data_IF_434246092330
#
_entry.id   IF_434246092330
#
_cell.length_a   1.000
_cell.length_b   1.000
_cell.length_c   1.000
_cell.angle_alpha   90.00
_cell.angle_beta   90.00
_cell.angle_gamma   90.00
#
_symmetry.space_group_name_H-M   'P 1'
#
loop_
_entity.id
_entity.type
_entity.pdbx_description
1 polymer ?
#
# COMPACT_ATOMS: atom_id res chain seq x y z
N UNK A 1 33.40 6.79 -7.81
CA UNK A 1 32.22 5.87 -7.40
C UNK A 1 32.06 4.17 -8.31
N UNK A 2 31.80 3.46 -7.29
CA UNK A 2 32.40 2.12 -8.24
C UNK A 2 31.45 1.79 -8.87
N UNK A 3 31.67 0.61 -10.23
CA UNK A 3 31.15 0.26 -10.75
C UNK A 3 29.94 -0.07 -11.19
N UNK A 4 29.33 0.45 -11.88
CA UNK A 4 27.90 0.58 -11.61
C UNK A 4 26.74 -1.12 -12.22
N UNK A 5 27.58 -2.21 -11.87
CA UNK A 5 27.53 -3.43 -12.01
C UNK A 5 27.93 -4.09 -11.01
N UNK A 6 28.36 -3.44 -9.71
CA UNK A 6 28.61 -4.87 -8.54
C UNK A 6 27.85 -4.84 -7.67
N UNK A 7 27.09 -5.93 -7.57
CA UNK A 7 26.27 -5.87 -6.11
C UNK A 7 27.18 -5.49 -4.68
N UNK A 8 26.81 -4.81 -4.05
CA UNK A 8 27.34 -4.40 -2.42
C UNK A 8 26.59 -5.20 -1.47
N UNK A 9 27.68 -5.97 -1.38
CA UNK A 9 26.90 -7.03 0.31
C UNK A 9 27.43 -5.95 1.89
N UNK A 10 26.52 -6.11 2.19
CA UNK A 10 26.49 -5.40 3.77
C UNK A 10 25.92 -6.29 4.73
N UNK A 11 26.37 -6.63 5.52
CA UNK A 11 26.39 -7.83 7.03
C UNK A 11 26.05 -6.67 8.28
N UNK A 12 24.79 -6.58 8.64
CA UNK A 12 24.29 -6.04 9.45
C UNK A 12 23.74 -7.32 10.66
N UNK A 13 24.14 -7.38 12.44
CA UNK A 13 22.98 -7.70 13.07
C UNK A 13 22.52 -7.10 13.61
N UNK A 14 21.43 -7.91 13.82
CA UNK A 14 20.10 -7.34 14.83
C UNK A 14 19.35 -7.97 15.77
N UNK A 15 19.15 -7.43 16.92
CA UNK A 15 18.67 -8.04 17.88
C UNK A 15 16.95 -8.41 17.79
N UNK A 16 15.96 -7.21 16.89
CA UNK A 16 14.03 -7.96 16.87
C UNK A 16 14.08 -6.99 15.54
N UNK A 17 13.27 -7.47 14.08
CA UNK A 17 12.91 -7.03 13.04
C UNK A 17 11.89 -6.19 13.24
N UNK A 18 11.93 -5.13 13.08
CA UNK A 18 10.52 -4.15 13.26
C UNK A 18 10.15 -4.31 11.58
N UNK A 19 8.33 -4.58 11.94
CA UNK A 19 7.45 -4.55 10.70
C UNK A 19 6.50 -3.65 11.16
N UNK A 20 6.13 -2.99 9.94
CA UNK A 20 5.11 -1.88 10.02
C UNK A 20 3.71 -2.42 9.75
N UNK A 21 3.16 -2.22 10.38
CA UNK A 21 1.54 -2.74 10.35
C UNK A 21 0.86 -1.80 9.08
N UNK A 22 0.64 -2.15 7.86
CA UNK A 22 0.12 -1.51 7.13
C UNK A 22 -2.02 -1.91 7.04
N UNK A 23 -2.42 -0.93 6.33
CA UNK A 23 -4.53 -1.51 6.47
C UNK A 23 -4.13 -2.73 5.59
N UNK A 24 -3.23 -3.19 4.53
CA UNK A 24 -3.61 -4.24 3.64
C UNK A 24 -2.77 -5.68 4.45
N UNK A 25 -1.71 -5.09 5.51
CA UNK A 25 -1.02 -6.29 6.01
C UNK A 25 -2.20 -7.15 6.93
N UNK A 26 -2.43 -8.25 6.63
CA UNK A 26 -3.34 -9.15 7.51
C UNK A 26 -2.35 -10.57 8.51
N UNK A 27 -1.30 -10.73 7.60
CA UNK A 27 -0.87 -12.03 8.51
C UNK A 27 0.64 -11.51 8.72
N UNK A 28 1.42 -12.08 9.81
CA UNK A 28 2.95 -11.69 9.85
C UNK A 28 3.62 -12.11 8.86
N UNK A 29 3.30 -13.22 7.61
CA UNK A 29 4.01 -12.79 6.53
C UNK A 29 4.25 -11.98 5.48
N UNK A 30 3.24 -11.44 5.64
CA UNK A 30 2.78 -10.00 4.66
C UNK A 30 3.64 -8.80 5.50
N UNK A 31 3.30 -8.67 7.23
CA UNK A 31 4.73 -8.04 7.50
C UNK A 31 5.98 -7.75 7.26
N UNK A 32 6.20 -9.23 7.57
CA UNK A 32 7.97 -9.50 7.14
C UNK A 32 8.13 -9.17 5.81
N UNK A 33 7.52 -10.12 4.81
CA UNK A 33 7.68 -9.34 3.69
C UNK A 33 7.69 -8.09 2.96
N UNK A 34 7.29 -7.12 3.54
CA UNK A 34 7.26 -5.48 3.37
C UNK A 34 8.52 -5.26 3.79
N UNK A 35 9.39 -6.04 4.98
CA UNK A 35 10.53 -5.95 5.35
C UNK A 35 11.73 -6.12 4.78
N UNK A 36 11.46 -7.28 4.55
CA UNK A 36 12.24 -8.03 3.34
C UNK A 36 12.69 -8.14 2.06
N UNK A 37 11.56 -7.22 1.56
CA UNK A 37 10.56 -6.91 0.25
C UNK A 37 12.40 -6.28 -0.60
N UNK A 38 12.31 -6.61 -1.77
CA UNK A 38 13.02 -6.10 -2.32
C UNK A 38 12.55 -4.22 -2.59
N UNK A 39 13.31 -3.83 -2.58
CA UNK A 39 12.81 -2.00 -2.42
C UNK A 39 14.03 -1.44 -3.39
N UNK A 40 12.80 -0.61 -4.17
CA UNK A 40 13.74 0.14 -5.31
C UNK A 40 14.07 1.35 -4.20
N UNK A 41 15.23 1.48 -4.38
CA UNK A 41 15.84 3.04 -3.51
C UNK A 41 16.49 4.13 -4.41
N UNK A 42 16.05 4.96 -4.88
CA UNK A 42 16.16 6.57 -5.38
C UNK A 42 17.64 6.44 -5.19
N UNK A 43 18.68 6.29 -6.31
CA UNK A 43 19.80 6.28 -5.29
C UNK A 43 20.35 7.63 -5.96
N UNK A 44 20.41 8.23 -7.48
CA UNK A 44 20.47 9.30 -8.12
C UNK A 44 19.66 9.87 -9.07
N UNK A 45 19.75 10.76 -9.52
CA UNK A 45 18.34 11.71 -9.94
C UNK A 45 17.68 10.89 -11.42
N UNK A 46 18.53 9.55 -11.60
CA UNK A 46 17.88 9.00 -12.50
C UNK A 46 17.97 7.34 -12.07
N UNK A 47 19.02 6.89 -11.54
CA UNK A 47 18.85 5.96 -10.99
C UNK A 47 18.39 4.97 -9.47
N UNK A 48 17.96 4.07 -10.42
CA UNK A 48 17.50 3.00 -8.73
C UNK A 48 18.11 1.89 -8.21
N UNK A 49 18.03 1.76 -6.93
CA UNK A 49 18.83 0.62 -7.12
C UNK A 49 17.75 -0.03 -5.88
N UNK A 50 18.34 -1.50 -6.41
CA UNK A 50 17.49 -2.87 -5.43
C UNK A 50 18.02 -2.68 -4.30
N UNK A 51 17.04 -2.87 -3.19
CA UNK A 51 18.08 -2.93 -2.10
C UNK A 51 17.02 -4.65 -1.43
N UNK A 52 17.79 -5.41 -1.64
CA UNK A 52 17.54 -7.15 -0.77
C UNK A 52 17.79 -7.50 0.39
N UNK A 53 17.05 -7.56 1.32
CA UNK A 53 17.61 -8.32 2.65
C UNK A 53 17.19 -9.32 3.24
N UNK A 54 18.06 -10.33 3.45
CA UNK A 54 18.09 -11.76 3.85
C UNK A 54 18.92 -12.04 4.93
N UNK A 55 18.57 -12.98 5.85
CA UNK A 55 19.06 -13.28 6.66
C UNK A 55 20.21 -14.29 6.82
N UNK A 56 21.44 -14.09 6.40
CA UNK A 56 22.69 -15.15 7.00
C UNK A 56 22.55 -16.31 7.66
N UNK A 57 21.61 -16.12 8.74
CA UNK A 57 21.87 -17.06 9.78
C UNK A 57 20.35 -16.48 10.45
N UNK A 58 19.80 -17.99 11.10
CA UNK A 58 18.44 -17.44 11.67
C UNK A 58 18.91 -17.57 13.33
N UNK A 59 18.51 -16.46 13.75
CA UNK A 59 18.54 -17.03 15.51
C UNK A 59 17.91 -17.82 16.28
N UNK A 60 18.90 -17.93 17.70
CA UNK A 60 17.86 -19.09 18.72
C UNK A 60 16.32 -18.22 18.82
N UNK A 61 16.82 -17.11 18.69
CA UNK A 61 15.50 -16.41 19.58
C UNK A 61 15.33 -14.93 18.25
N UNK A 62 13.80 -15.49 16.96
CA UNK A 62 13.43 -14.79 16.45
C UNK A 62 12.25 -12.98 16.93
N UNK A 63 13.12 -12.48 17.07
CA UNK A 63 12.20 -11.30 18.04
C UNK A 63 11.62 -10.41 16.43
N UNK A 64 10.41 -9.82 16.73
CA UNK A 64 9.51 -9.37 15.65
C UNK A 64 9.29 -8.19 16.49
N UNK A 65 9.27 -6.92 16.00
CA UNK A 65 8.56 -5.87 16.96
C UNK A 65 7.46 -4.98 15.97
N UNK A 66 6.52 -5.08 15.78
CA UNK A 66 5.11 -4.68 15.85
C UNK A 66 4.80 -3.44 15.60
N UNK A 67 4.78 -2.90 14.59
CA UNK A 67 4.76 -1.18 14.47
C UNK A 67 3.32 -0.51 14.42
N UNK A 68 2.69 -0.49 15.14
CA UNK A 68 1.24 0.09 15.03
C UNK A 68 1.03 1.37 14.63
N UNK A 69 1.88 2.35 15.31
CA UNK A 69 1.46 3.69 15.11
C UNK A 69 2.67 4.45 13.86
N UNK A 70 1.81 4.90 13.25
CA UNK A 70 2.66 5.83 12.35
C UNK A 70 2.15 7.35 12.15
N UNK A 71 2.93 8.08 11.28
CA UNK A 71 2.57 9.14 11.20
C UNK A 71 2.48 9.34 9.42
N UNK A 72 0.85 10.25 9.84
CA UNK A 72 0.02 10.44 8.41
C UNK A 72 0.99 11.79 7.86
N UNK A 73 1.50 11.71 7.16
CA UNK A 73 1.82 12.93 6.24
C UNK A 73 0.71 13.78 6.04
N UNK A 74 -0.30 13.39 5.05
CA UNK A 74 -1.62 14.13 4.71
C UNK A 74 -2.64 14.29 5.61
N UNK A 75 -2.43 14.03 6.56
CA UNK A 75 -3.56 14.24 8.12
C UNK A 75 -2.66 15.06 8.69
N UNK A 76 -1.10 14.96 8.74
CA UNK A 76 -0.47 16.05 9.61
C UNK A 76 -0.71 15.08 11.19
N UNK A 77 -1.18 13.96 11.21
CA UNK A 77 -1.55 13.63 12.61
C UNK A 77 -0.96 12.17 13.10
N UNK A 78 -0.53 11.85 14.17
CA UNK A 78 -0.04 10.31 14.36
C UNK A 78 -1.58 9.82 14.05
N UNK A 79 -1.58 8.59 13.45
CA UNK A 79 -2.34 7.12 13.48
C UNK A 79 -2.18 6.33 13.80
N UNK A 80 -2.97 5.48 14.58
CA UNK A 80 -2.55 3.92 15.13
C UNK A 80 -3.23 3.28 14.54
N UNK A 81 -2.72 2.13 13.88
CA UNK A 81 -3.52 1.10 12.97
C UNK A 81 -3.82 -0.23 14.10
N UNK A 82 -5.57 -0.41 14.16
CA UNK A 82 -5.65 -1.17 14.72
C UNK A 82 -6.55 -2.81 14.24
N UNK A 83 -5.69 -2.76 12.75
CA UNK A 83 -6.21 -3.87 12.33
C UNK A 83 -5.42 -5.16 13.28
N UNK A 84 -6.28 -6.80 13.00
CA UNK A 84 -5.82 -7.76 13.16
C UNK A 84 -4.54 -8.28 12.41
N UNK A 85 -3.86 -8.86 12.82
CA UNK A 85 -2.53 -9.36 12.23
C UNK A 85 -2.80 -11.07 12.93
N UNK A 86 -3.10 -11.64 12.05
CA UNK A 86 -3.16 -12.98 12.10
C UNK A 86 -0.99 -13.81 12.34
N UNK A 87 -1.47 -14.28 13.49
CA UNK A 87 -0.12 -14.94 13.75
C UNK A 87 0.07 -16.45 13.60
N UNK A 88 0.93 -17.23 13.19
CA UNK A 88 0.46 -18.90 12.55
C UNK A 88 1.21 -19.20 13.97
N UNK A 89 0.74 -20.39 14.12
CA UNK A 89 1.78 -20.83 15.26
C UNK A 89 3.33 -21.41 14.81
N UNK A 90 3.36 -21.98 13.60
CA UNK A 90 4.63 -21.88 13.12
C UNK A 90 4.88 -20.76 11.99
N UNK A 91 6.39 -20.51 12.46
CA UNK A 91 6.64 -19.62 11.49
C UNK A 91 7.77 -19.88 10.60
N UNK A 92 7.78 -19.91 9.10
CA UNK A 92 8.68 -20.63 7.99
C UNK A 92 9.54 -19.59 8.07
N UNK A 93 11.00 -19.26 8.42
CA UNK A 93 12.21 -18.13 7.81
C UNK A 93 12.67 -18.30 6.54
N UNK A 94 12.49 -19.52 5.75
CA UNK A 94 13.37 -20.42 5.12
C UNK A 94 13.43 -19.37 3.59
N UNK A 95 12.39 -18.40 3.39
CA UNK A 95 12.05 -17.72 2.36
C UNK A 95 13.13 -16.38 2.29
N UNK A 96 13.23 -16.24 3.66
CA UNK A 96 14.08 -14.55 3.79
C UNK A 96 15.71 -15.58 4.19
N UNK A 97 15.92 -16.65 3.96
CA UNK A 97 17.42 -16.95 4.16
C UNK A 97 18.06 -16.60 2.74
N UNK A 98 19.57 -16.38 3.42
CA UNK A 98 20.22 -15.85 2.27
C UNK A 98 20.46 -17.28 1.10
N UNK A 99 20.98 -17.46 0.29
CA UNK A 99 21.40 -18.57 -0.70
C UNK A 99 22.60 -19.47 -0.25
N UNK A 100 23.14 -18.79 0.52
CA UNK A 100 24.49 -20.01 0.75
C UNK A 100 23.76 -20.81 2.45
N UNK A 101 22.72 -20.32 2.71
CA UNK A 101 22.16 -21.35 4.29
C UNK A 101 21.21 -22.28 3.49
N UNK A 102 20.75 -22.66 2.38
CA UNK A 102 19.89 -23.69 1.80
C UNK A 102 20.49 -24.42 0.49
N UNK A 103 20.37 -25.75 0.00
CA UNK A 103 20.18 -25.96 -1.38
C UNK A 103 20.15 -25.69 -1.92
N UNK A 104 20.97 -25.17 -3.22
CA UNK A 104 20.82 -24.76 -4.36
C UNK A 104 19.43 -24.94 -4.94
N UNK A 105 18.70 -26.43 -5.42
CA UNK A 105 17.69 -26.39 -5.75
C UNK A 105 16.21 -26.05 -4.90
N UNK A 106 16.23 -26.09 -3.89
CA UNK A 106 15.20 -25.88 -2.93
C UNK A 106 15.22 -24.23 -2.82
N UNK A 107 16.09 -23.16 -2.64
CA UNK A 107 16.39 -22.02 -2.62
C UNK A 107 15.86 -21.32 -3.87
N UNK A 108 16.39 -21.91 -5.42
CA UNK A 108 15.57 -21.42 -5.96
C UNK A 108 14.38 -21.54 -6.11
N UNK A 109 13.70 -22.47 -5.95
CA UNK A 109 12.43 -22.70 -5.81
C UNK A 109 11.09 -22.24 -5.13
N UNK A 110 12.34 -21.63 -3.69
CA UNK A 110 11.57 -20.99 -2.65
C UNK A 110 11.94 -19.23 -3.19
N UNK A 111 12.54 -19.22 -4.03
CA UNK A 111 12.82 -17.68 -4.59
C UNK A 111 11.61 -17.39 -5.48
N UNK A 112 11.67 -18.47 -6.41
CA UNK A 112 10.95 -17.94 -7.75
C UNK A 112 9.00 -18.24 -7.05
N UNK A 113 8.78 -18.70 -5.93
CA UNK A 113 7.87 -18.50 -5.37
C UNK A 113 7.11 -17.79 -4.59
N UNK A 114 8.47 -16.80 -4.07
CA UNK A 114 8.50 -15.41 -3.17
C UNK A 114 7.76 -14.29 -4.56
N UNK A 115 8.95 -14.45 -5.44
CA UNK A 115 8.84 -13.24 -6.45
C UNK A 115 7.69 -13.19 -7.18
N UNK A 116 6.84 -14.54 -7.38
CA UNK A 116 5.61 -14.69 -7.46
C UNK A 116 4.59 -14.26 -6.72
N UNK A 117 4.79 -14.51 -5.74
CA UNK A 117 3.69 -13.35 -4.35
C UNK A 117 3.72 -12.21 -4.57
N UNK A 118 5.18 -11.83 -5.05
CA UNK A 118 5.38 -10.17 -4.37
C UNK A 118 4.88 -9.58 -6.06
N UNK A 119 4.53 -9.94 -7.06
CA UNK A 119 4.36 -10.04 -8.17
C UNK A 119 2.50 -9.64 -8.43
N UNK A 120 2.60 -10.57 -7.61
CA UNK A 120 0.72 -10.78 -7.53
C UNK A 120 0.19 -9.70 -6.40
N UNK A 121 0.83 -9.64 -5.65
CA UNK A 121 0.15 -8.29 -4.27
C UNK A 121 0.44 -6.97 -5.42
N UNK A 122 1.73 -6.70 -5.87
CA UNK A 122 1.90 -5.57 -7.05
C UNK A 122 0.48 -5.33 -7.84
N UNK A 123 0.31 -6.15 -8.27
CA UNK A 123 -0.94 -6.47 -9.48
C UNK A 123 -2.02 -6.23 -8.27
N UNK A 124 -2.82 -7.00 -7.52
CA UNK A 124 -3.71 -6.63 -6.42
C UNK A 124 -4.05 -5.08 -5.55
N UNK A 125 -2.25 -4.08 -5.69
CA UNK A 125 -2.59 -3.57 -5.18
C UNK A 125 -2.74 -2.42 -6.30
N UNK A 126 -2.31 -2.48 -7.52
CA UNK A 126 -2.60 -1.88 -8.99
C UNK A 126 -3.83 -1.89 -9.47
N UNK A 127 -4.72 -2.71 -9.63
CA UNK A 127 -6.15 -2.97 -9.30
C UNK A 127 -7.24 -2.46 -8.27
N UNK A 128 -6.99 -2.76 -6.97
CA UNK A 128 -7.73 -1.68 -5.61
C UNK A 128 -7.30 -0.49 -6.43
N UNK A 129 -6.62 0.40 -6.55
CA UNK A 129 -6.15 1.47 -6.90
C UNK A 129 -7.20 2.21 -7.99
N UNK A 130 -6.84 0.97 -9.05
CA UNK A 130 -7.70 1.53 -10.35
C UNK A 130 -9.55 1.78 -10.16
N UNK A 131 -9.59 0.69 -8.78
CA UNK A 131 -10.91 0.52 -8.04
C UNK A 131 -11.33 2.01 -7.43
N UNK A 132 -10.58 2.31 -6.86
CA UNK A 132 -10.63 3.70 -5.98
C UNK A 132 -10.45 4.73 -6.88
N UNK A 133 -10.25 4.78 -7.96
CA UNK A 133 -10.05 5.78 -8.96
C UNK A 133 -11.51 5.68 -9.66
N UNK A 134 -12.06 5.07 -9.83
CA UNK A 134 -13.69 4.85 -10.60
C UNK A 134 -14.12 4.71 -9.73
N UNK A 135 -14.44 4.68 -8.17
CA UNK A 135 -15.48 4.63 -7.69
C UNK A 135 -15.54 6.71 -7.28
N UNK A 136 -13.99 6.78 -7.49
CA UNK A 136 -14.24 8.40 -6.94
C UNK A 136 -14.56 8.77 -8.41
N UNK A 137 -14.75 8.73 -9.30
CA UNK A 137 -15.19 9.59 -11.01
C UNK A 137 -16.57 8.90 -10.83
N UNK A 138 -17.37 8.33 -10.62
CA UNK A 138 -18.55 7.98 -10.38
C UNK A 138 -19.08 8.33 -9.27
N UNK A 139 -18.29 9.18 -7.61
CA UNK A 139 -18.91 10.25 -7.19
C UNK A 139 -18.52 11.54 -7.35
N UNK A 140 -17.55 11.46 -8.26
CA UNK A 140 -17.51 13.10 -9.05
C UNK A 140 -18.92 13.66 -10.05
N UNK A 141 -19.15 12.37 -10.91
CA UNK A 141 -20.33 12.44 -12.21
C UNK A 141 -21.62 12.75 -11.36
N UNK A 142 -22.41 11.89 -10.39
CA UNK A 142 -22.87 11.87 -9.44
C UNK A 142 -23.11 13.65 -8.71
N UNK A 143 -22.14 14.31 -8.10
CA UNK A 143 -22.71 15.47 -7.47
C UNK A 143 -22.48 16.47 -8.55
N UNK A 144 -21.74 16.22 -9.97
CA UNK A 144 -22.42 16.97 -11.62
C UNK A 144 -23.70 17.07 -11.71
N UNK A 145 -24.27 15.76 -11.45
CA UNK A 145 -25.87 15.85 -11.89
C UNK A 145 -26.39 16.39 -10.70
N UNK A 146 -25.91 16.30 -9.38
CA UNK A 146 -27.06 16.32 -8.08
C UNK A 146 -26.68 18.11 -8.67
N UNK A 147 -25.24 18.62 -8.38
CA UNK A 147 -25.67 20.30 -8.64
C UNK A 147 -26.44 21.17 -10.14
N UNK A 148 -26.36 20.34 -11.06
CA UNK A 148 -27.22 20.64 -12.21
C UNK A 148 -28.97 20.85 -11.49
N UNK A 149 -29.15 19.77 -10.83
CA UNK A 149 -30.27 19.43 -11.00
C UNK A 149 -31.02 20.38 -9.55
N UNK A 150 -30.10 21.38 -8.85
CA UNK A 150 -30.70 22.00 -8.19
C UNK A 150 -30.38 23.34 -8.78
N UNK A 151 -29.81 23.54 -9.52
CA UNK A 151 -29.63 24.62 -10.27
C UNK A 151 -31.12 24.86 -11.27
N UNK A 152 -31.54 23.51 -12.00
CA UNK A 152 -33.06 23.68 -12.63
C UNK A 152 -33.93 23.93 -11.73
N UNK A 153 -33.97 23.35 -10.49
CA UNK A 153 -34.69 23.44 -9.53
C UNK A 153 -35.15 24.94 -8.67
N UNK A 154 -34.13 25.46 -8.97
CA UNK A 154 -33.96 27.00 -8.73
C UNK A 154 -34.85 27.77 -9.76
N UNK A 155 -34.52 27.35 -10.88
CA UNK A 155 -34.51 28.62 -11.84
C UNK A 155 -36.09 28.08 -11.85
N UNK A 156 -36.84 26.96 -11.81
CA UNK A 156 -37.95 26.79 -12.65
C UNK A 156 -38.93 27.42 -11.20
N UNK A 157 -38.16 27.40 -9.90
CA UNK A 157 -39.05 28.41 -8.29
C UNK A 157 -39.33 29.54 -8.85
N UNK A 158 -38.24 30.42 -9.59
CA UNK A 158 -37.62 31.42 -9.98
C UNK A 158 -38.90 32.22 -10.87
N UNK A 159 -39.17 31.07 -11.92
CA UNK A 159 -40.27 30.89 -12.95
C UNK A 159 -41.36 31.35 -12.58
N UNK A 160 -42.31 30.25 -11.72
CA UNK A 160 -43.41 30.40 -11.25
C UNK A 160 -43.77 31.45 -10.49
N UNK A 161 -42.59 31.89 -9.40
CA UNK A 161 -42.90 32.92 -8.79
C UNK A 161 -43.14 34.27 -9.85
N UNK A 162 -42.49 34.65 -11.15
CA UNK A 162 -42.69 35.61 -12.15
C UNK A 162 -44.10 35.56 -12.71
N UNK A 163 -44.49 34.09 -12.95
CA UNK A 163 -45.68 34.01 -13.37
C UNK A 163 -47.02 34.44 -12.40
N UNK A 164 -47.24 34.19 -11.17
CA UNK A 164 -47.83 34.45 -9.76
C UNK A 164 -47.89 35.87 -9.70
N UNK A 165 -47.19 36.31 -9.97
CA UNK A 165 -46.60 37.93 -10.09
C UNK A 165 -47.57 38.65 -11.06
N UNK A 166 -47.33 38.40 -12.10
CA UNK A 166 -48.50 38.79 -13.66
C UNK A 166 -50.15 38.97 -13.50
N UNK A 167 -50.69 37.98 -12.37
CA UNK A 167 -51.78 38.07 -12.82
C UNK A 167 -53.02 38.96 -13.16
N UNK A 168 -53.55 39.55 -13.93
CA UNK A 168 -54.46 41.36 -14.05
C UNK A 168 -55.48 41.27 -13.10
N UNK A 169 -55.29 42.05 -12.58
CA UNK A 169 -56.22 42.73 -11.73
C UNK A 169 -57.68 43.17 -12.39
N UNK A 170 -58.59 41.95 -12.60
CA UNK A 170 -59.77 42.41 -13.37
C UNK A 170 -60.61 43.43 -12.55
N UNK A 171 -60.49 44.94 -13.07
CA UNK A 171 -61.58 45.34 -11.98
C UNK A 171 -63.43 45.02 -12.83
#
# INVERSE_FOLDING_TARGET
>A
PPPKDSPRTTEQTFTSVPVTLLPDVRSMYDALDTFFNDEQVPWDNEARLQRRITLKQAPPLFQIHVQRVQYDRKAQRIVKHQAALELPDTLYLDRYMDASCAPPERFDALHALHERTLALRRERAALLERVHQLQGDELMALERVTRRLDVWKHAAEQNQDTETSQAPIKK
#
